data_IF_263849182804
#
_entry.id   IF_263849182804
#
_cell.length_a   1.000
_cell.length_b   1.000
_cell.length_c   1.000
_cell.angle_alpha   90.00
_cell.angle_beta   90.00
_cell.angle_gamma   90.00
#
_symmetry.space_group_name_H-M   'P 1'
#
loop_
_entity.id
_entity.type
_entity.pdbx_description
1 polymer ?
#
# COMPACT_ATOMS: atom_id res chain seq x y z
N UNK A 1 50.64 36.58 -0.05
CA UNK A 1 49.57 36.64 -1.04
C UNK A 1 48.68 35.70 -0.77
N UNK A 2 47.46 35.76 -0.83
CA UNK A 2 46.53 34.82 -0.38
C UNK A 2 45.33 34.72 -1.83
N UNK A 3 45.68 34.08 -2.76
CA UNK A 3 44.53 33.35 -3.70
C UNK A 3 43.60 33.09 -3.29
N UNK A 4 42.17 33.96 -2.74
CA UNK A 4 40.78 33.87 -2.59
C UNK A 4 40.58 32.77 -3.79
N UNK A 5 39.83 31.52 -3.56
CA UNK A 5 39.09 30.94 -4.63
C UNK A 5 37.97 30.57 -3.88
N UNK A 6 36.81 31.48 -4.00
CA UNK A 6 35.15 31.71 -3.52
C UNK A 6 34.98 31.03 -5.16
N UNK A 7 34.36 29.73 -4.78
CA UNK A 7 33.72 29.10 -5.85
C UNK A 7 31.97 29.39 -5.35
N UNK A 8 31.38 29.95 -5.60
CA UNK A 8 30.22 30.64 -5.36
C UNK A 8 29.17 29.67 -6.27
N UNK A 9 28.69 28.10 -6.06
CA UNK A 9 27.95 27.07 -6.44
C UNK A 9 26.47 27.55 -6.08
N UNK A 10 26.04 28.68 -6.68
CA UNK A 10 24.49 28.81 -7.02
C UNK A 10 24.17 28.00 -7.25
N UNK A 11 23.29 26.92 -6.54
CA UNK A 11 22.33 25.94 -6.47
C UNK A 11 21.01 26.72 -6.25
N UNK A 12 20.60 27.00 -7.42
CA UNK A 12 18.98 27.10 -7.84
C UNK A 12 18.35 26.10 -7.01
N UNK A 13 17.30 26.63 -6.37
CA UNK A 13 16.62 26.28 -5.79
C UNK A 13 15.45 24.85 -6.56
N UNK A 14 15.69 23.69 -6.09
CA UNK A 14 15.02 22.63 -6.59
C UNK A 14 13.71 23.40 -6.04
N UNK A 15 12.62 23.85 -6.53
CA UNK A 15 11.17 23.85 -6.34
C UNK A 15 10.64 22.16 -6.12
N UNK A 16 10.39 21.66 -4.66
CA UNK A 16 9.91 20.63 -4.80
C UNK A 16 8.29 20.77 -5.58
N UNK A 17 8.28 20.17 -6.64
CA UNK A 17 7.29 20.63 -7.33
C UNK A 17 5.93 19.08 -6.52
N UNK A 18 5.63 20.42 -5.85
CA UNK A 18 4.58 19.40 -4.82
C UNK A 18 3.81 19.35 -5.75
N UNK A 19 3.35 18.37 -6.52
CA UNK A 19 2.07 18.14 -7.16
C UNK A 19 1.26 17.86 -6.47
N UNK A 20 0.22 18.65 -6.43
CA UNK A 20 -1.05 18.69 -5.50
C UNK A 20 -2.11 18.05 -6.52
N UNK A 21 -1.53 16.55 -6.36
CA UNK A 21 -2.24 15.27 -6.59
C UNK A 21 -3.38 15.37 -5.47
N UNK A 22 -4.74 15.95 -5.90
CA UNK A 22 -5.70 15.79 -5.27
C UNK A 22 -6.11 14.34 -4.31
N UNK A 23 -5.62 14.44 -3.02
CA UNK A 23 -5.57 13.27 -2.03
C UNK A 23 -6.41 12.56 -2.60
N UNK A 24 -6.92 11.64 -3.17
CA UNK A 24 -8.25 10.77 -3.61
C UNK A 24 -7.80 9.22 -3.00
N UNK A 25 -7.91 9.17 -1.90
CA UNK A 25 -7.43 7.57 -0.90
C UNK A 25 -7.24 6.52 -2.17
N UNK A 26 -5.96 6.28 -2.54
CA UNK A 26 -5.68 5.50 -3.14
C UNK A 26 -6.64 3.90 -3.27
N UNK A 27 -7.56 3.69 -4.17
CA UNK A 27 -8.54 2.36 -4.04
C UNK A 27 -7.76 1.16 -4.77
N UNK A 28 -7.27 0.40 -4.31
CA UNK A 28 -6.70 -0.64 -4.64
C UNK A 28 -7.40 -2.28 -5.30
N UNK A 29 -7.96 -2.44 -6.05
CA UNK A 29 -8.98 -3.49 -6.46
C UNK A 29 -7.70 -4.70 -6.59
N UNK A 30 -8.47 -5.80 -5.96
CA UNK A 30 -7.54 -7.11 -6.32
C UNK A 30 -9.10 -7.87 -6.87
N UNK A 31 -9.08 -8.06 -8.17
CA UNK A 31 -9.39 -8.66 -9.29
C UNK A 31 -9.78 -10.73 -8.93
N UNK A 32 -8.42 -10.34 -8.79
CA UNK A 32 -8.50 -12.20 -8.69
C UNK A 32 -6.72 -12.64 -8.25
N UNK A 33 -6.80 -13.12 -6.75
CA UNK A 33 -5.45 -13.29 -6.59
C UNK A 33 -5.57 -14.86 -5.81
N UNK A 34 -5.11 -15.58 -6.89
CA UNK A 34 -5.22 -17.09 -6.65
C UNK A 34 -3.71 -17.56 -5.52
N UNK A 35 -4.47 -18.17 -4.36
CA UNK A 35 -3.63 -18.79 -2.92
C UNK A 35 -3.40 -20.29 -3.26
N UNK A 36 -3.23 -20.94 -4.32
CA UNK A 36 -3.42 -21.94 -4.75
C UNK A 36 -4.46 -23.03 -4.06
N UNK A 37 -4.92 -24.45 -3.64
CA UNK A 37 -5.39 -25.13 -3.42
C UNK A 37 -6.93 -24.83 -3.91
N UNK A 38 -7.87 -23.81 -4.92
CA UNK A 38 -8.63 -23.44 -4.73
C UNK A 38 -9.17 -22.25 -4.12
N UNK A 39 -8.27 -21.34 -3.61
CA UNK A 39 -8.54 -20.27 -2.75
C UNK A 39 -8.18 -18.83 -3.49
N UNK A 40 -9.38 -18.57 -3.56
CA UNK A 40 -9.20 -17.24 -4.58
C UNK A 40 -9.57 -15.74 -3.68
N UNK A 41 -8.85 -14.58 -3.37
CA UNK A 41 -8.96 -13.49 -2.73
C UNK A 41 -9.68 -12.61 -3.92
N UNK A 42 -10.74 -11.61 -3.90
CA UNK A 42 -10.82 -10.25 -4.29
C UNK A 42 -11.65 -9.49 -3.13
N UNK A 43 -11.72 -7.81 -3.90
CA UNK A 43 -12.29 -6.70 -2.95
C UNK A 43 -11.50 -5.62 -3.21
N UNK A 44 -11.22 -4.98 -1.97
CA UNK A 44 -10.89 -3.87 -2.16
C UNK A 44 -10.04 -3.45 -0.69
N UNK A 45 -8.81 -2.53 -1.03
CA UNK A 45 -8.24 -2.14 -0.37
C UNK A 45 -7.85 -0.33 -0.41
N UNK A 46 -8.24 0.52 0.97
CA UNK A 46 -8.52 1.77 0.71
C UNK A 46 -7.13 2.69 1.48
N UNK A 47 -6.34 3.50 1.02
CA UNK A 47 -5.48 3.87 2.19
C UNK A 47 -5.35 5.25 2.00
N UNK A 48 -4.51 6.22 2.94
CA UNK A 48 -4.60 7.24 3.70
C UNK A 48 -3.20 8.49 2.54
N UNK A 49 -3.55 7.93 1.11
CA UNK A 49 -2.58 8.41 0.28
C UNK A 49 -1.18 8.56 0.19
N UNK A 50 -0.51 8.20 1.38
CA UNK A 50 0.81 7.86 1.40
C UNK A 50 1.58 7.12 0.38
N UNK A 51 2.40 7.52 -0.31
CA UNK A 51 3.04 6.86 -1.20
C UNK A 51 4.70 6.55 -1.08
N UNK A 52 4.93 5.56 -1.48
CA UNK A 52 6.34 4.57 -0.95
C UNK A 52 6.04 3.77 0.31
N UNK A 53 7.04 3.53 1.22
CA UNK A 53 6.42 2.45 2.47
C UNK A 53 5.31 2.68 3.25
N UNK A 54 4.45 1.61 3.11
CA UNK A 54 3.13 1.71 4.03
C UNK A 54 3.48 0.83 5.18
N UNK A 55 2.48 1.57 6.15
CA UNK A 55 2.20 0.64 8.01
C UNK A 55 0.78 0.42 7.58
N UNK A 56 0.25 -0.30 8.81
CA UNK A 56 -1.14 -0.48 8.79
C UNK A 56 -1.97 0.27 9.19
N UNK A 57 -1.55 1.24 9.71
CA UNK A 57 -1.96 2.64 9.87
C UNK A 57 -2.17 3.30 8.79
N UNK A 58 -1.48 3.18 7.86
CA UNK A 58 -1.99 3.75 6.41
C UNK A 58 -3.22 3.08 5.85
N UNK A 59 -3.61 2.07 5.85
CA UNK A 59 -4.51 1.39 5.69
C UNK A 59 -5.84 1.86 5.97
N UNK A 60 -6.71 2.46 5.23
CA UNK A 60 -8.23 3.10 5.90
C UNK A 60 -9.08 2.61 5.82
N UNK A 61 -9.47 1.79 4.53
CA UNK A 61 -10.34 0.76 4.99
C UNK A 61 -10.18 -0.85 3.98
N UNK A 62 -10.93 -1.70 4.63
CA UNK A 62 -10.92 -2.62 3.20
C UNK A 62 -11.79 -3.74 3.45
N UNK A 63 -12.48 -4.18 2.14
CA UNK A 63 -13.40 -5.35 2.25
C UNK A 63 -12.79 -6.54 0.95
N UNK A 64 -12.18 -7.48 2.19
CA UNK A 64 -11.60 -8.57 1.29
C UNK A 64 -12.66 -10.10 1.50
N UNK A 65 -12.75 -10.54 0.09
CA UNK A 65 -13.32 -12.01 0.21
C UNK A 65 -12.46 -13.02 -0.36
N UNK A 66 -12.22 -13.75 0.25
CA UNK A 66 -11.59 -15.06 0.40
C UNK A 66 -12.72 -16.12 0.20
N UNK A 67 -13.01 -16.59 -0.92
CA UNK A 67 -13.68 -18.02 -1.06
C UNK A 67 -13.28 -19.26 -1.19
N UNK A 68 -13.35 -20.53 -1.27
CA UNK A 68 -12.94 -21.40 -1.81
C UNK A 68 -13.86 -22.06 -2.73
N UNK A 69 -13.22 -22.34 -3.68
CA UNK A 69 -13.44 -22.27 -5.25
C UNK A 69 -14.47 -23.73 -5.47
N UNK A 70 -14.87 -24.11 -4.52
CA UNK A 70 -15.46 -25.57 -4.15
C UNK A 70 -16.67 -25.60 -3.82
N UNK A 71 -16.76 -24.67 -2.75
CA UNK A 71 -18.19 -24.88 -2.08
C UNK A 71 -18.66 -23.21 -1.59
N UNK A 72 -18.18 -21.76 -1.91
CA UNK A 72 -18.85 -21.31 -1.77
C UNK A 72 -18.88 -20.18 -0.81
N UNK A 73 -18.51 -21.19 0.68
CA UNK A 73 -18.20 -20.75 1.66
C UNK A 73 -16.74 -19.40 2.03
N UNK A 74 -16.93 -18.38 2.02
CA UNK A 74 -15.87 -16.93 2.36
C UNK A 74 -16.12 -16.59 3.47
N UNK A 75 -14.43 -16.14 3.71
CA UNK A 75 -13.89 -15.18 4.98
C UNK A 75 -14.39 -14.08 3.89
N UNK A 76 -14.94 -13.16 4.65
CA UNK A 76 -14.74 -11.55 4.50
C UNK A 76 -14.37 -10.78 5.75
N UNK A 77 -13.11 -10.33 5.14
CA UNK A 77 -12.13 -9.47 6.09
C UNK A 77 -12.69 -7.76 5.71
N UNK A 78 -13.23 -7.36 6.65
CA UNK A 78 -13.26 -5.89 6.21
C UNK A 78 -12.81 -5.19 7.62
N UNK A 79 -12.63 -3.55 7.38
CA UNK A 79 -12.45 -2.69 8.47
C UNK A 79 -12.69 -2.81 9.84
N UNK A 80 -13.66 -3.43 9.77
CA UNK A 80 -14.63 -3.34 11.11
C UNK A 80 -14.84 -4.88 11.89
N UNK A 81 -13.95 -6.16 11.27
CA UNK A 81 -14.21 -7.07 11.79
C UNK A 81 -12.82 -7.82 11.80
N UNK A 82 -11.69 -7.06 11.46
CA UNK A 82 -10.69 -7.39 11.28
C UNK A 82 -9.48 -6.69 11.61
N UNK A 83 -8.20 -6.71 11.76
CA UNK A 83 -6.86 -6.33 11.72
C UNK A 83 -5.78 -6.26 10.51
N UNK A 84 -5.20 -5.19 10.43
CA UNK A 84 -4.06 -5.35 9.30
C UNK A 84 -2.80 -5.70 10.13
N UNK A 85 -2.19 -6.45 9.66
CA UNK A 85 -0.52 -6.49 9.62
C UNK A 85 0.29 -6.20 8.55
N UNK A 86 1.13 -5.30 8.38
CA UNK A 86 2.24 -5.25 7.33
C UNK A 86 3.66 -5.40 7.42
N UNK A 87 4.24 -5.87 6.81
CA UNK A 87 5.57 -5.92 6.52
C UNK A 87 6.08 -5.51 5.11
N UNK A 88 6.77 -4.85 4.65
CA UNK A 88 7.38 -4.52 3.41
C UNK A 88 6.35 -4.42 1.88
N UNK A 89 5.26 -3.40 2.37
CA UNK A 89 4.05 -3.05 1.46
C UNK A 89 4.68 -1.63 1.39
N UNK A 90 4.82 -1.31 0.23
CA UNK A 90 5.12 -0.14 -0.55
C UNK A 90 3.33 0.22 -1.46
N UNK A 91 3.38 1.82 -1.89
CA UNK A 91 2.51 2.20 -2.74
C UNK A 91 3.15 3.29 -3.96
N UNK A 92 3.08 3.27 -4.81
CA UNK A 92 3.33 4.16 -6.05
C UNK A 92 2.28 4.90 -6.31
N UNK A 93 0.94 4.70 -5.46
CA UNK A 93 -0.79 5.18 -5.83
C UNK A 93 -1.33 4.78 -6.78
N UNK A 94 -0.83 3.78 -7.73
CA UNK A 94 -1.04 2.74 -8.62
C UNK A 94 -1.33 1.37 -8.37
N UNK A 95 -0.45 1.24 -7.38
CA UNK A 95 -0.44 -0.69 -7.39
C UNK A 95 0.42 -0.62 -6.00
N UNK A 96 -0.15 -1.39 -5.58
CA UNK A 96 0.09 -2.29 -4.18
C UNK A 96 1.96 -3.19 -4.40
N UNK A 97 2.80 -2.79 -3.75
CA UNK A 97 3.81 -3.91 -4.15
C UNK A 97 4.82 -4.31 -2.38
N UNK A 98 4.79 -5.92 -3.04
CA UNK A 98 5.73 -6.11 -1.40
C UNK A 98 7.63 -5.97 -2.29
N UNK A 99 7.82 -5.62 -0.90
CA UNK A 99 8.96 -4.90 -1.30
C UNK A 99 10.34 -6.25 -1.23
N UNK A 100 9.89 -7.10 -0.57
CA UNK A 100 11.04 -8.29 -0.28
C UNK A 100 10.23 -9.71 0.21
N UNK A 101 11.33 -10.88 -0.16
CA UNK A 101 10.72 -12.13 -0.40
C UNK A 101 9.49 -12.92 0.97
N UNK A 102 9.77 -11.85 2.20
CA UNK A 102 9.20 -12.25 3.41
C UNK A 102 8.47 -11.02 3.39
N UNK A 103 7.87 -9.79 2.92
CA UNK A 103 6.63 -9.13 3.37
C UNK A 103 5.21 -9.89 2.95
N UNK A 104 4.88 -9.03 4.26
CA UNK A 104 3.25 -9.50 4.29
C UNK A 104 2.54 -8.60 4.42
N UNK A 105 1.36 -8.45 3.85
CA UNK A 105 -0.03 -8.19 4.47
C UNK A 105 -0.78 -9.28 4.78
N UNK A 106 -1.31 -8.80 6.22
CA UNK A 106 -2.52 -10.08 6.77
C UNK A 106 -3.47 -8.97 7.23
N UNK A 107 -4.68 -9.85 7.16
CA UNK A 107 -6.05 -9.70 7.39
C UNK A 107 -6.27 -11.07 8.74
N UNK A 108 -6.82 -10.18 10.03
CA UNK A 108 -6.92 -11.47 11.10
C UNK A 108 -8.25 -11.14 11.40
N UNK A 109 -9.30 -11.78 11.63
CA UNK A 109 -10.46 -11.89 12.74
C UNK A 109 -10.04 -11.33 14.09
N UNK A 110 -10.62 -10.16 14.63
CA UNK A 110 -10.39 -9.57 16.02
C UNK A 110 -11.14 -9.77 16.79
N UNK A 111 -11.57 -11.74 17.29
CA UNK A 111 -12.32 -11.84 17.88
C UNK A 111 -12.53 -11.49 19.55
#
# INVERSE_FOLDING_TARGET
MLKKLAFLGLFSAISALSANYAAQAAVFNINSLDFGDGFVASGTITTDDTIGSLTSANLTNWDITVTDGVGGSGFNFTETNSGAFIQGLSTDGTQLTVLFPNGVLQFSNTS
#
